data_IF_378632430529
#
_entry.id   IF_378632430529
#
_cell.length_a   1.000
_cell.length_b   1.000
_cell.length_c   1.000
_cell.angle_alpha   90.00
_cell.angle_beta   90.00
_cell.angle_gamma   90.00
#
_symmetry.space_group_name_H-M   'P 1'
#
loop_
_entity.id
_entity.type
_entity.pdbx_description
1 polymer ?
#
# COMPACT_ATOMS: atom_id res chain seq x y z
N UNK A 1 26.45 -6.77 -51.04
CA UNK A 1 24.70 -5.90 -50.27
C UNK A 1 24.19 -6.63 -49.37
N UNK A 2 23.84 -8.06 -50.03
CA UNK A 2 22.96 -8.79 -48.96
C UNK A 2 23.44 -8.94 -47.05
N UNK A 3 24.29 -8.73 -46.53
CA UNK A 3 24.93 -8.23 -45.19
C UNK A 3 24.32 -7.02 -44.53
N UNK A 4 24.53 -5.79 -46.28
CA UNK A 4 23.80 -4.14 -45.46
C UNK A 4 22.61 -4.50 -45.08
N UNK A 5 21.62 -5.17 -45.90
CA UNK A 5 19.90 -4.76 -46.25
C UNK A 5 19.60 -6.01 -44.91
N UNK A 6 20.41 -7.01 -44.73
CA UNK A 6 19.54 -7.81 -43.40
C UNK A 6 20.40 -6.69 -41.90
N UNK A 7 21.09 -6.06 -41.94
CA UNK A 7 21.32 -5.13 -40.73
C UNK A 7 20.83 -3.81 -40.33
N UNK A 8 20.26 -3.90 -41.61
CA UNK A 8 19.18 -2.61 -41.79
C UNK A 8 17.57 -3.11 -41.63
N UNK A 9 17.36 -4.06 -42.12
CA UNK A 9 16.24 -4.76 -41.76
C UNK A 9 16.01 -5.21 -40.15
N UNK A 10 16.93 -5.51 -39.29
CA UNK A 10 17.08 -6.28 -38.20
C UNK A 10 16.98 -4.83 -36.81
N UNK A 11 17.62 -3.25 -37.48
CA UNK A 11 17.71 -2.55 -36.74
C UNK A 11 16.19 -1.49 -36.79
N UNK A 12 15.95 -1.93 -37.65
CA UNK A 12 14.68 -1.17 -38.05
C UNK A 12 13.45 -2.13 -37.51
N UNK A 13 13.47 -3.30 -37.40
CA UNK A 13 12.76 -4.23 -36.59
C UNK A 13 12.77 -4.35 -35.05
N UNK A 14 14.12 -3.74 -34.69
CA UNK A 14 14.23 -3.71 -33.13
C UNK A 14 14.01 -2.29 -32.69
N UNK A 15 14.26 -1.18 -33.33
CA UNK A 15 13.83 0.43 -33.23
C UNK A 15 11.93 0.16 -32.91
N UNK A 16 11.35 -0.61 -33.96
CA UNK A 16 9.98 -0.63 -33.98
C UNK A 16 9.14 -1.42 -33.09
N UNK A 17 10.01 -2.45 -32.54
CA UNK A 17 10.02 -3.26 -31.33
C UNK A 17 9.89 -2.38 -29.78
N UNK A 18 10.90 -1.57 -29.93
CA UNK A 18 11.58 -0.64 -28.60
C UNK A 18 10.43 0.47 -28.58
N UNK A 19 9.83 0.95 -29.69
CA UNK A 19 8.91 2.27 -29.43
C UNK A 19 7.22 1.90 -28.82
N UNK A 20 7.05 0.34 -28.95
CA UNK A 20 5.94 0.06 -28.86
C UNK A 20 6.04 -0.91 -27.43
N UNK A 21 7.00 -1.41 -26.86
CA UNK A 21 7.13 -1.13 -25.38
C UNK A 21 7.26 -0.23 -24.73
N UNK A 22 8.00 1.16 -25.26
CA UNK A 22 7.87 2.37 -24.62
C UNK A 22 6.43 2.57 -24.47
N UNK A 23 5.91 2.73 -25.40
CA UNK A 23 4.18 3.43 -25.77
C UNK A 23 3.61 2.10 -24.01
N UNK A 24 4.06 0.91 -24.42
CA UNK A 24 3.10 -0.27 -23.50
C UNK A 24 3.40 0.73 -21.87
N UNK A 25 4.73 0.52 -21.28
CA UNK A 25 5.30 0.75 -20.09
C UNK A 25 4.70 2.47 -19.92
N UNK A 26 4.70 3.29 -20.52
CA UNK A 26 4.12 4.88 -20.23
C UNK A 26 2.40 4.47 -20.27
N UNK A 27 1.44 4.15 -20.96
CA UNK A 27 0.12 3.66 -20.56
C UNK A 27 0.07 2.96 -18.86
N UNK A 28 0.84 1.32 -18.85
CA UNK A 28 0.78 0.96 -17.08
C UNK A 28 1.35 1.91 -16.24
N UNK A 29 2.11 3.16 -16.27
CA UNK A 29 2.33 4.06 -15.41
C UNK A 29 1.36 5.29 -15.30
N UNK A 30 1.09 5.59 -16.43
CA UNK A 30 0.41 7.17 -16.32
C UNK A 30 -1.52 6.49 -16.22
N UNK A 31 -1.71 5.04 -16.50
CA UNK A 31 -2.85 4.29 -16.24
C UNK A 31 -2.96 4.29 -14.45
N UNK A 32 -2.08 3.60 -14.25
CA UNK A 32 -1.82 3.67 -12.57
C UNK A 32 -2.05 5.05 -11.90
N UNK A 33 -0.86 6.13 -12.40
CA UNK A 33 -1.20 7.45 -11.85
C UNK A 33 -2.33 7.89 -11.79
N UNK A 34 -2.98 7.85 -12.99
CA UNK A 34 -4.69 8.45 -13.35
C UNK A 34 -5.59 7.93 -12.03
N UNK A 35 -5.67 6.33 -12.00
CA UNK A 35 -6.59 6.23 -11.32
C UNK A 35 -6.01 6.77 -9.37
N UNK A 36 -4.60 6.54 -9.26
CA UNK A 36 -4.40 7.45 -7.73
C UNK A 36 -4.79 8.27 -7.47
N UNK A 37 -4.34 9.64 -8.58
CA UNK A 37 -4.80 10.99 -8.43
C UNK A 37 -6.71 10.77 -8.54
N UNK A 38 -7.15 10.03 -9.55
CA UNK A 38 -8.62 10.60 -9.45
C UNK A 38 -9.18 9.97 -8.73
N UNK A 39 -8.92 8.64 -7.22
CA UNK A 39 -9.31 8.22 -6.30
C UNK A 39 -9.29 9.46 -4.96
N UNK A 40 -8.14 10.16 -5.21
CA UNK A 40 -7.79 11.32 -3.86
C UNK A 40 -8.64 12.39 -4.26
N UNK A 41 -9.03 12.79 -5.89
CA UNK A 41 -10.04 13.90 -5.92
C UNK A 41 -11.36 13.67 -5.29
N UNK A 42 -11.92 12.76 -5.39
CA UNK A 42 -12.91 12.14 -4.75
C UNK A 42 -13.47 11.20 -3.70
N UNK A 43 -11.64 11.05 -2.68
CA UNK A 43 -12.11 10.36 -1.51
C UNK A 43 -10.78 10.47 -0.76
N UNK A 44 -10.67 11.59 -0.07
CA UNK A 44 -10.00 11.85 0.89
C UNK A 44 -9.42 10.83 1.77
N UNK A 45 -7.59 11.04 2.48
CA UNK A 45 -7.18 10.17 2.74
C UNK A 45 -7.52 10.65 4.69
N UNK A 46 -7.55 9.85 5.84
CA UNK A 46 -7.32 10.30 7.04
C UNK A 46 -6.06 10.58 6.85
N UNK A 47 -6.13 12.10 8.15
CA UNK A 47 -4.61 12.63 8.28
C UNK A 47 -4.29 12.14 9.54
N UNK A 48 -3.46 11.79 9.95
CA UNK A 48 -3.03 11.15 11.67
C UNK A 48 -3.56 12.68 12.43
N UNK A 49 -3.26 14.07 11.62
CA UNK A 49 -3.22 15.34 12.29
C UNK A 49 -4.93 15.13 12.83
N UNK A 50 -5.27 14.99 12.21
CA UNK A 50 -7.11 15.10 12.24
C UNK A 50 -7.56 14.19 13.47
N UNK A 51 -6.51 13.37 14.01
CA UNK A 51 -6.95 12.61 15.52
C UNK A 51 -6.21 12.86 16.43
N UNK A 52 -4.98 13.08 15.94
CA UNK A 52 -3.81 13.44 17.25
C UNK A 52 -3.28 14.67 16.89
N UNK A 53 -3.74 15.57 18.06
CA UNK A 53 -3.26 16.61 17.95
C UNK A 53 -1.92 17.05 18.16
N UNK A 54 -0.67 17.66 17.36
CA UNK A 54 0.33 18.28 17.44
C UNK A 54 0.87 19.00 18.70
N UNK A 55 1.04 18.58 19.86
CA UNK A 55 1.43 19.42 20.84
C UNK A 55 2.84 20.08 21.03
N UNK A 56 2.95 21.22 21.19
CA UNK A 56 4.75 21.19 20.94
C UNK A 56 5.43 21.05 22.69
N UNK A 57 4.46 20.44 23.60
CA UNK A 57 4.63 20.60 24.80
C UNK A 57 3.67 19.20 25.31
N UNK A 58 3.57 18.14 25.45
CA UNK A 58 3.05 16.82 26.17
C UNK A 58 3.63 16.95 27.27
N UNK A 59 2.33 17.02 28.56
CA UNK A 59 2.90 16.64 29.57
C UNK A 59 2.64 15.25 29.83
N UNK A 60 4.13 14.23 30.34
CA UNK A 60 3.16 12.96 30.23
C UNK A 60 2.82 12.57 31.49
N UNK A 61 1.33 11.95 31.95
CA UNK A 61 0.79 12.05 33.09
C UNK A 61 1.38 10.86 33.66
N UNK A 62 1.72 11.03 35.19
CA UNK A 62 2.88 10.21 35.89
C UNK A 62 1.99 8.94 36.85
N UNK A 63 0.22 9.16 36.27
CA UNK A 63 -0.44 8.42 36.86
C UNK A 63 -1.28 7.51 36.31
N UNK A 64 -1.38 6.14 36.72
CA UNK A 64 -2.67 5.50 35.68
C UNK A 64 -3.71 6.08 35.39
N UNK A 65 -4.45 6.51 36.23
CA UNK A 65 -5.58 7.66 36.15
C UNK A 65 -5.49 8.50 35.43
N UNK A 66 -4.42 9.74 35.40
CA UNK A 66 -4.66 10.59 34.64
C UNK A 66 -4.15 10.09 32.72
N UNK A 67 -3.61 8.84 33.07
CA UNK A 67 -3.54 8.13 31.87
C UNK A 67 -4.47 8.13 30.61
N UNK A 68 -5.35 7.02 31.71
CA UNK A 68 -6.91 6.88 31.38
C UNK A 68 -7.35 8.35 30.97
N UNK A 69 -7.58 9.19 31.69
CA UNK A 69 -8.33 10.08 31.82
C UNK A 69 -8.12 11.19 30.79
N UNK A 70 -6.99 11.47 30.40
CA UNK A 70 -6.30 11.97 28.91
C UNK A 70 -6.72 10.73 27.06
N UNK A 71 -7.21 9.42 27.63
CA UNK A 71 -7.49 8.38 26.38
C UNK A 71 -6.07 7.74 26.15
N UNK A 72 -5.45 7.76 27.38
CA UNK A 72 -4.10 7.03 26.73
C UNK A 72 -4.02 5.60 27.18
N UNK A 73 -3.35 4.99 26.85
CA UNK A 73 -3.16 3.12 27.55
C UNK A 73 -1.84 3.51 28.43
N UNK A 74 -1.99 3.16 29.74
CA UNK A 74 -1.17 2.71 30.54
C UNK A 74 -0.56 1.18 30.66
N UNK A 75 0.83 1.09 30.83
CA UNK A 75 1.48 -0.02 30.42
C UNK A 75 2.42 0.14 31.67
N UNK A 76 1.78 -1.16 32.70
CA UNK A 76 2.72 -1.48 33.85
C UNK A 76 4.19 -1.97 33.37
N UNK A 77 5.28 -1.71 34.40
CA UNK A 77 6.65 -2.11 33.99
C UNK A 77 6.68 -3.28 34.28
N UNK A 78 7.31 -4.03 33.08
CA UNK A 78 8.12 -5.28 32.96
C UNK A 78 9.35 -5.21 33.55
N UNK A 79 9.82 -5.55 34.88
CA UNK A 79 11.19 -5.47 35.24
C UNK A 79 12.16 -6.13 34.60
N UNK A 80 11.77 -7.12 33.41
CA UNK A 80 12.39 -8.05 32.58
C UNK A 80 13.15 -6.65 31.36
N UNK A 81 12.49 -5.43 30.73
CA UNK A 81 12.26 -5.08 29.68
C UNK A 81 13.50 -3.50 30.28
N UNK A 82 13.80 -3.52 31.83
CA UNK A 82 14.70 -2.68 32.19
C UNK A 82 16.30 -2.94 32.01
N UNK A 83 16.39 -3.87 31.34
CA UNK A 83 18.22 -4.04 31.38
C UNK A 83 18.78 -3.85 29.52
N UNK A 84 18.47 -2.76 29.44
CA UNK A 84 19.69 -1.84 28.48
C UNK A 84 20.82 -1.74 29.14
N UNK A 85 21.87 -2.17 28.08
CA UNK A 85 23.27 -1.80 28.27
C UNK A 85 23.59 -0.87 29.33
N UNK A 86 23.62 -0.75 30.76
CA UNK A 86 24.34 0.45 31.60
C UNK A 86 25.20 1.08 30.77
N UNK A 87 24.81 2.03 30.16
CA UNK A 87 25.34 3.17 29.53
C UNK A 87 26.16 4.05 30.77
N UNK A 88 27.41 3.78 30.90
CA UNK A 88 28.63 4.20 31.82
C UNK A 88 28.09 5.67 32.21
N UNK A 89 28.22 5.74 33.63
CA UNK A 89 29.09 7.07 34.91
C UNK A 89 28.52 8.32 34.20
N UNK A 90 27.52 8.65 35.52
CA UNK A 90 27.55 10.44 35.45
C UNK A 90 26.18 11.10 35.23
N UNK A 91 25.22 10.54 34.90
CA UNK A 91 23.99 10.65 35.24
C UNK A 91 23.50 11.07 37.04
N UNK A 92 22.72 12.21 37.48
CA UNK A 92 21.99 11.43 38.38
C UNK A 92 21.54 10.66 38.46
N UNK A 93 21.70 10.13 39.95
CA UNK A 93 20.97 8.97 40.61
C UNK A 93 19.76 9.10 40.31
N UNK A 94 19.16 8.12 39.29
CA UNK A 94 17.42 7.64 39.51
C UNK A 94 17.05 7.78 41.12
N UNK A 95 16.45 8.42 41.66
CA UNK A 95 16.24 8.52 42.74
C UNK A 95 15.06 7.29 43.43
N UNK A 96 15.05 6.48 43.80
CA UNK A 96 13.98 5.58 44.05
C UNK A 96 12.58 6.15 44.50
N UNK A 97 11.88 6.30 43.56
CA UNK A 97 10.66 7.17 43.42
C UNK A 97 9.91 6.56 42.04
N UNK A 98 9.94 5.50 41.80
CA UNK A 98 8.83 4.76 41.01
C UNK A 98 8.40 5.24 40.09
N UNK A 99 8.62 5.93 38.51
CA UNK A 99 7.88 5.25 37.75
C UNK A 99 7.02 4.28 37.84
N UNK A 100 5.81 3.88 37.79
CA UNK A 100 5.04 2.95 38.15
C UNK A 100 4.38 2.04 36.87
N UNK A 101 5.07 3.26 35.45
CA UNK A 101 4.58 2.25 34.42
C UNK A 101 4.76 3.71 33.21
N UNK A 102 4.60 3.44 31.86
CA UNK A 102 4.70 4.18 30.44
C UNK A 102 3.06 4.66 30.36
N UNK A 103 2.78 5.92 30.00
CA UNK A 103 1.76 5.85 28.95
C UNK A 103 1.77 6.55 27.62
N UNK A 104 0.88 5.73 27.37
CA UNK A 104 0.91 5.77 25.52
C UNK A 104 -0.21 6.74 25.51
N UNK A 105 -0.02 8.01 25.19
CA UNK A 105 -1.16 9.09 25.69
C UNK A 105 -1.88 9.04 23.84
N UNK A 106 -1.02 8.58 22.87
CA UNK A 106 -1.87 8.63 21.20
C UNK A 106 -2.83 7.55 21.86
N UNK A 107 -3.05 6.64 22.31
CA UNK A 107 -3.76 5.19 22.15
C UNK A 107 -4.61 5.30 21.34
N UNK A 108 -5.74 5.95 21.88
CA UNK A 108 -7.25 6.11 21.49
C UNK A 108 -7.60 6.97 20.32
N UNK A 109 -6.35 7.73 20.09
CA UNK A 109 -6.62 8.76 18.66
C UNK A 109 -5.80 7.83 17.43
N UNK A 110 -4.96 7.37 17.87
CA UNK A 110 -4.20 5.99 17.19
C UNK A 110 -4.92 4.91 16.60
N UNK A 111 -5.46 4.47 17.11
CA UNK A 111 -6.58 3.36 16.95
C UNK A 111 -7.79 4.00 16.16
N UNK A 112 -8.67 5.25 16.58
CA UNK A 112 -9.23 5.74 15.34
C UNK A 112 -8.87 6.42 14.35
N UNK A 113 -7.51 6.94 14.23
CA UNK A 113 -6.71 6.97 12.64
C UNK A 113 -7.01 5.51 11.94
N UNK A 114 -6.21 4.69 12.71
CA UNK A 114 -6.06 3.39 12.03
C UNK A 114 -7.19 2.57 11.90
N UNK A 115 -8.59 2.74 12.29
CA UNK A 115 -9.73 1.97 11.81
C UNK A 115 -10.32 2.79 10.66
N UNK A 116 -10.00 4.38 10.84
CA UNK A 116 -10.54 5.13 9.26
C UNK A 116 -9.92 4.56 8.35
N UNK A 117 -8.32 4.50 8.85
CA UNK A 117 -7.49 4.03 7.71
C UNK A 117 -7.63 2.98 6.93
N UNK A 118 -7.93 1.47 7.64
CA UNK A 118 -8.55 0.73 7.26
C UNK A 118 -9.69 0.91 6.35
N UNK A 119 -10.34 1.48 6.97
CA UNK A 119 -12.21 1.91 6.30
C UNK A 119 -11.37 2.06 4.47
N UNK A 120 -10.65 3.37 4.84
CA UNK A 120 -10.19 4.06 3.20
C UNK A 120 -9.83 3.00 2.35
N UNK A 121 -8.54 2.37 2.95
CA UNK A 121 -7.72 1.58 2.27
C UNK A 121 -8.27 0.33 1.79
N UNK A 122 -9.52 0.11 2.46
CA UNK A 122 -10.40 -0.81 2.03
C UNK A 122 -11.44 -0.63 0.73
N UNK A 123 -11.80 0.53 0.80
CA UNK A 123 -13.09 1.43 -0.23
C UNK A 123 -11.83 1.40 -1.29
N UNK A 124 -10.49 2.18 -0.85
CA UNK A 124 -9.48 2.35 -2.44
C UNK A 124 -9.33 0.88 -2.97
N UNK A 125 -9.33 -0.13 -2.35
CA UNK A 125 -8.57 -1.36 -3.15
C UNK A 125 -10.04 -1.77 -3.42
N UNK A 126 -10.81 -1.82 -3.27
CA UNK A 126 -12.00 -2.09 -4.01
C UNK A 126 -12.50 -1.29 -5.19
N UNK A 127 -12.54 0.13 -5.86
CA UNK A 127 -11.91 0.76 -6.64
C UNK A 127 -11.13 0.35 -7.34
N UNK A 128 -10.01 -0.09 -6.78
CA UNK A 128 -8.95 -0.07 -7.52
C UNK A 128 -9.09 -1.31 -8.38
N UNK A 129 -9.87 -2.55 -7.67
CA UNK A 129 -10.02 -3.88 -8.51
C UNK A 129 -11.63 -3.72 -9.63
N UNK A 130 -12.31 -2.71 -9.35
CA UNK A 130 -13.22 -2.31 -10.37
C UNK A 130 -12.41 -1.82 -11.15
N UNK A 131 -11.52 -0.26 -11.17
CA UNK A 131 -10.71 -0.28 -12.22
C UNK A 131 -9.48 -1.08 -13.03
N UNK A 132 -9.23 -2.00 -12.45
CA UNK A 132 -8.29 -3.05 -12.88
C UNK A 132 -8.59 -3.75 -13.79
N UNK A 133 -10.09 -4.21 -13.35
CA UNK A 133 -11.26 -5.16 -14.09
C UNK A 133 -11.29 -4.25 -15.35
N UNK A 134 -12.48 -3.26 -15.35
CA UNK A 134 -12.60 -2.55 -16.23
C UNK A 134 -11.28 -2.48 -17.30
N UNK A 135 -10.36 -2.07 -17.09
CA UNK A 135 -8.96 -1.68 -17.85
C UNK A 135 -8.65 -3.36 -18.94
N UNK A 136 -8.55 -4.29 -17.79
CA UNK A 136 -8.81 -5.56 -18.19
C UNK A 136 -9.81 -6.22 -19.48
N UNK A 137 -11.02 -5.80 -19.31
CA UNK A 137 -12.21 -6.45 -20.07
C UNK A 137 -12.09 -5.07 -21.15
N UNK A 138 -11.49 -3.42 -21.13
CA UNK A 138 -11.25 -2.89 -22.67
C UNK A 138 -10.21 -3.04 -23.31
N UNK A 139 -8.87 -3.57 -22.32
CA UNK A 139 -8.08 -3.93 -23.28
C UNK A 139 -8.41 -5.28 -24.38
N UNK A 140 -9.18 -6.14 -23.73
CA UNK A 140 -9.51 -7.04 -24.92
C UNK A 140 -10.38 -6.69 -25.85
N UNK A 141 -11.40 -5.27 -25.75
CA UNK A 141 -12.11 -4.96 -27.17
C UNK A 141 -10.94 -3.74 -27.98
N UNK A 142 -9.91 -3.75 -27.21
CA UNK A 142 -9.58 -2.86 -28.17
C UNK A 142 -8.25 -3.54 -29.57
N UNK A 143 -8.67 -2.92 -30.67
CA UNK A 143 -7.76 -3.49 -31.61
C UNK A 143 -6.16 -2.95 -31.94
N UNK A 144 -5.57 -1.73 -30.87
CA UNK A 144 -4.94 -1.62 -31.38
C UNK A 144 -3.68 -2.54 -30.19
N UNK A 145 -2.89 -3.24 -30.87
CA UNK A 145 -1.87 -4.28 -29.83
C UNK A 145 -1.71 -3.69 -28.67
N UNK A 146 -0.23 -2.62 -29.14
CA UNK A 146 0.28 -1.65 -27.74
C UNK A 146 -0.66 -1.32 -26.85
N UNK A 147 -2.02 -0.72 -27.11
CA UNK A 147 -2.84 -0.15 -26.49
C UNK A 147 -3.56 -1.14 -25.53
N UNK A 148 -4.09 -2.37 -26.14
CA UNK A 148 -4.87 -3.32 -25.36
C UNK A 148 -3.73 -4.09 -24.41
N UNK A 149 -2.43 -4.81 -24.87
CA UNK A 149 -1.52 -4.88 -23.88
C UNK A 149 -1.32 -3.86 -22.87
N UNK A 150 -0.89 -2.61 -23.02
CA UNK A 150 -0.89 -1.58 -21.99
C UNK A 150 -2.32 -1.42 -20.94
N UNK A 151 -3.14 -1.44 -21.18
CA UNK A 151 -4.46 -1.48 -20.70
C UNK A 151 -4.82 -2.61 -19.92
N UNK A 152 -4.16 -4.33 -20.64
CA UNK A 152 -3.94 -5.18 -19.43
C UNK A 152 -3.17 -5.63 -18.17
N UNK A 153 -2.20 -5.29 -18.77
CA UNK A 153 -1.05 -5.21 -17.66
C UNK A 153 -0.85 -3.99 -16.72
N UNK A 154 -1.59 -2.35 -16.96
CA UNK A 154 -1.73 -1.64 -16.28
C UNK A 154 -2.80 -2.28 -15.38
N UNK A 155 -3.66 -2.61 -15.71
CA UNK A 155 -5.06 -3.31 -15.54
C UNK A 155 -4.50 -4.40 -13.79
N UNK A 156 -3.48 -5.46 -14.33
CA UNK A 156 -3.20 -6.52 -13.61
C UNK A 156 -2.37 -5.56 -12.48
N UNK A 157 -1.80 -4.75 -12.62
CA UNK A 157 -0.69 -3.66 -12.29
C UNK A 157 -1.51 -3.13 -10.86
N UNK A 158 -3.09 -2.57 -11.42
CA UNK A 158 -3.57 -1.71 -10.53
C UNK A 158 -4.15 -2.83 -9.86
N UNK A 159 -4.63 -4.46 -9.98
CA UNK A 159 -4.98 -4.92 -8.86
C UNK A 159 -3.84 -5.21 -7.81
N UNK A 160 -2.70 -4.98 -8.17
CA UNK A 160 -1.11 -5.85 -7.27
C UNK A 160 -1.24 -4.84 -6.71
N UNK A 161 -1.41 -3.41 -7.11
CA UNK A 161 -1.21 -1.85 -6.03
C UNK A 161 -2.19 -2.00 -4.57
N UNK A 162 -3.68 -2.15 -5.40
CA UNK A 162 -4.96 -2.38 -4.60
C UNK A 162 -4.58 -3.34 -3.51
N UNK A 163 -3.82 -4.66 -3.70
CA UNK A 163 -3.48 -5.61 -3.01
C UNK A 163 -2.77 -5.30 -1.90
N UNK A 164 -1.38 -4.52 -2.27
CA UNK A 164 -0.34 -3.90 -1.39
C UNK A 164 -0.82 -3.34 -0.10
N UNK A 165 -1.89 -2.22 -0.97
CA UNK A 165 -2.43 -1.48 0.15
C UNK A 165 -3.43 -1.95 1.18
N UNK A 166 -4.50 -2.71 0.63
CA UNK A 166 -5.09 -3.33 1.91
C UNK A 166 -5.07 -4.24 2.66
N UNK A 167 -3.44 -5.10 2.47
CA UNK A 167 -2.80 -6.37 2.78
C UNK A 167 -2.64 -6.53 4.00
N UNK A 168 -2.13 -5.66 5.17
CA UNK A 168 -2.08 -5.63 6.56
C UNK A 168 -3.31 -5.90 6.90
N UNK A 169 -4.36 -4.70 6.16
CA UNK A 169 -5.87 -4.68 7.41
C UNK A 169 -6.98 -5.90 7.20
N UNK A 170 -6.54 -6.76 5.87
CA UNK A 170 -7.29 -7.69 5.83
C UNK A 170 -7.09 -8.97 5.77
N UNK A 171 -7.87 -9.11 6.71
CA UNK A 171 -8.03 -10.75 7.78
C UNK A 171 -7.91 -11.77 6.86
N UNK A 172 -7.17 -12.65 7.01
CA UNK A 172 -6.50 -13.97 6.57
C UNK A 172 -7.57 -14.71 5.59
N UNK A 173 -8.52 -14.80 6.25
CA UNK A 173 -10.05 -15.63 5.43
C UNK A 173 -9.80 -14.88 3.95
N UNK A 174 -10.04 -13.35 3.74
CA UNK A 174 -10.26 -12.23 2.89
C UNK A 174 -8.87 -12.52 2.05
N UNK A 175 -7.68 -12.67 2.76
CA UNK A 175 -6.08 -13.24 1.81
C UNK A 175 -6.74 -14.18 1.22
N UNK A 176 -6.97 -15.35 1.41
CA UNK A 176 -6.90 -16.79 0.97
C UNK A 176 -8.15 -16.66 -0.11
N UNK A 177 -9.40 -16.09 0.46
CA UNK A 177 -10.37 -15.44 -0.60
C UNK A 177 -9.57 -15.12 -2.00
N UNK A 178 -9.01 -14.01 -1.75
CA UNK A 178 -8.33 -13.11 -3.07
C UNK A 178 -7.42 -13.76 -3.60
N UNK A 179 -6.27 -14.63 -2.90
CA UNK A 179 -5.86 -15.76 -3.43
C UNK A 179 -6.41 -16.91 -4.20
N UNK A 180 -7.04 -16.59 -3.82
CA UNK A 180 -8.36 -17.89 -4.65
C UNK A 180 -8.76 -17.40 -5.98
N UNK A 181 -9.41 -16.60 -5.63
CA UNK A 181 -9.94 -16.12 -7.03
C UNK A 181 -8.75 -15.48 -7.87
N UNK A 182 -7.77 -15.09 -7.46
CA UNK A 182 -6.61 -14.43 -8.49
C UNK A 182 -5.72 -15.71 -9.37
N UNK A 183 -6.02 -16.84 -8.62
CA UNK A 183 -5.62 -18.37 -8.97
C UNK A 183 -6.42 -18.67 -10.11
N UNK A 184 -7.63 -18.59 -10.06
CA UNK A 184 -8.91 -19.09 -10.78
C UNK A 184 -9.19 -18.21 -12.21
N UNK A 185 -9.02 -16.67 -12.16
CA UNK A 185 -8.56 -15.80 -13.13
C UNK A 185 -7.90 -16.45 -13.97
N UNK A 186 -6.27 -16.11 -13.01
CA UNK A 186 -5.32 -16.67 -14.38
C UNK A 186 -5.32 -18.22 -14.95
N UNK A 187 -5.91 -19.54 -14.06
CA UNK A 187 -5.89 -20.41 -14.93
C UNK A 187 -6.70 -20.53 -15.45
N UNK A 188 -8.09 -19.47 -15.63
CA UNK A 188 -9.27 -19.24 -17.07
C UNK A 188 -8.27 -18.41 -18.12
N UNK A 189 -8.01 -17.43 -18.00
CA UNK A 189 -6.53 -16.85 -18.89
C UNK A 189 -5.92 -17.64 -19.76
N UNK A 190 -5.22 -18.46 -18.59
CA UNK A 190 -4.51 -19.78 -19.12
C UNK A 190 -4.85 -20.75 -20.43
N UNK A 191 -6.10 -21.05 -19.75
CA UNK A 191 -6.98 -22.02 -20.54
C UNK A 191 -7.50 -21.44 -22.00
N UNK A 192 -7.85 -19.83 -21.57
CA UNK A 192 -8.96 -19.89 -23.01
C UNK A 192 -8.43 -18.84 -23.87
N UNK A 193 -7.02 -17.58 -23.34
CA UNK A 193 -6.45 -17.53 -24.51
C UNK A 193 -4.67 -17.91 -25.00
N UNK A 194 -4.61 -19.36 -24.11
CA UNK A 194 -3.03 -20.09 -24.70
C UNK A 194 -4.04 -21.66 -25.12
N UNK A 195 -5.25 -21.60 -25.81
CA UNK A 195 -5.55 -22.22 -26.30
C UNK A 195 -5.61 -22.26 -28.06
N UNK A 196 -5.28 -20.66 -28.36
CA UNK A 196 -5.08 -20.27 -29.48
C UNK A 196 -3.42 -20.74 -29.91
#
# INVERSE_FOLDING_TARGET
MENLDKNQMIKKEKHFNILKWILVLGIIVVLNLFFSFAIKLVYDSPEYTDFCTEEQVRVQPDTEEGCIDEGGQWSEKDPYLMRGPELMTGGPELTEGEATGYCDTDFTCRQEFDDKRSVYNKNVFVVLVILGVASLVAGIFISATSVSIGLSLGGVLSLIIGSIRYWSDMDDILRVIMLGVALLALIWVGIKKLKD
#
